data_IF_671253196891
#
_entry.id   IF_671253196891
#
_cell.length_a   1.000
_cell.length_b   1.000
_cell.length_c   1.000
_cell.angle_alpha   90.00
_cell.angle_beta   90.00
_cell.angle_gamma   90.00
#
_symmetry.space_group_name_H-M   'P 1'
#
loop_
_entity.id
_entity.type
_entity.pdbx_description
1 polymer ?
#
# COMPACT_ATOMS: atom_id res chain seq x y z
N UNK A 1 12.34 -21.62 28.31
CA UNK A 1 10.35 -21.79 28.72
C UNK A 1 10.20 -20.34 28.64
N UNK A 2 10.71 -19.13 29.34
CA UNK A 2 10.66 -17.91 29.91
C UNK A 2 10.81 -17.23 28.56
N UNK A 3 11.16 -17.13 27.40
CA UNK A 3 11.18 -16.32 26.34
C UNK A 3 9.71 -16.36 25.64
N UNK A 4 9.02 -17.61 25.45
CA UNK A 4 7.96 -17.68 25.05
C UNK A 4 6.90 -16.71 24.92
N UNK A 5 6.40 -16.62 26.93
CA UNK A 5 5.59 -16.12 27.26
C UNK A 5 6.06 -14.34 27.31
N UNK A 6 6.95 -13.78 27.41
CA UNK A 6 7.26 -12.14 27.29
C UNK A 6 6.89 -12.22 25.49
N UNK A 7 7.03 -12.59 24.88
CA UNK A 7 6.37 -12.85 22.75
C UNK A 7 4.99 -12.52 23.28
N UNK A 8 4.49 -13.42 23.80
CA UNK A 8 2.91 -13.63 23.96
C UNK A 8 2.36 -12.22 24.51
N UNK A 9 2.77 -11.85 25.66
CA UNK A 9 2.42 -10.82 26.03
C UNK A 9 2.84 -9.47 25.18
N UNK A 10 4.16 -9.05 24.60
CA UNK A 10 4.21 -8.39 23.94
C UNK A 10 3.20 -8.20 22.62
N UNK A 11 3.12 -9.12 22.21
CA UNK A 11 1.72 -9.35 20.69
C UNK A 11 0.42 -8.84 21.86
N UNK A 12 0.07 -8.99 22.82
CA UNK A 12 -1.12 -8.62 23.52
C UNK A 12 -1.45 -7.25 23.62
N UNK A 13 0.02 -6.65 24.16
CA UNK A 13 -0.11 -5.21 24.38
C UNK A 13 0.08 -4.41 22.94
N UNK A 14 0.19 -5.06 21.95
CA UNK A 14 0.42 -4.52 20.40
C UNK A 14 -0.85 -4.58 20.23
N UNK A 15 -1.14 -5.59 20.61
CA UNK A 15 -3.28 -5.84 19.39
C UNK A 15 -3.91 -4.38 20.46
N UNK A 16 -3.99 -4.76 21.68
CA UNK A 16 -4.56 -3.67 22.24
C UNK A 16 -3.92 -2.07 21.97
N UNK A 17 -2.81 -1.91 22.09
CA UNK A 17 -2.81 -0.43 21.86
C UNK A 17 -2.94 -0.18 19.95
N UNK A 18 -3.24 -1.15 19.01
CA UNK A 18 -3.45 -0.87 17.74
C UNK A 18 -5.28 -0.75 17.97
N UNK A 19 -5.73 -1.68 19.22
CA UNK A 19 -7.34 -1.41 18.94
C UNK A 19 -7.76 -0.11 19.54
N UNK A 20 -7.21 0.34 20.35
CA UNK A 20 -7.07 1.86 21.31
C UNK A 20 -7.20 2.70 20.09
N UNK A 21 -5.74 2.84 19.40
CA UNK A 21 -5.38 4.18 18.07
C UNK A 21 -6.76 4.23 17.22
N UNK A 22 -7.21 2.56 16.69
CA UNK A 22 -8.55 2.52 15.86
C UNK A 22 -9.56 3.21 16.47
N UNK A 23 -9.89 3.02 17.66
CA UNK A 23 -11.20 3.90 18.31
C UNK A 23 -10.91 5.46 18.56
N UNK A 24 -10.05 5.72 18.98
CA UNK A 24 -9.03 6.80 18.84
C UNK A 24 -9.82 7.27 17.62
N UNK A 25 -9.00 7.00 16.51
CA UNK A 25 -9.21 7.89 15.39
C UNK A 25 -10.56 7.98 14.60
N UNK A 26 -11.44 6.90 14.84
CA UNK A 26 -12.88 7.25 14.60
C UNK A 26 -14.11 7.88 15.54
N UNK A 27 -13.68 8.50 16.69
CA UNK A 27 -13.84 9.39 17.63
C UNK A 27 -13.17 10.87 17.44
N UNK A 28 -12.23 10.65 16.49
CA UNK A 28 -11.90 12.42 16.72
C UNK A 28 -12.07 12.59 15.10
N UNK A 29 -12.36 11.90 14.10
CA UNK A 29 -12.69 11.79 12.78
C UNK A 29 -14.17 10.90 12.54
N UNK A 30 -15.21 11.34 13.23
CA UNK A 30 -16.34 10.69 13.22
C UNK A 30 -16.78 10.88 11.63
N UNK A 31 -16.67 12.17 11.28
CA UNK A 31 -17.07 12.81 9.68
C UNK A 31 -16.48 11.27 8.42
N UNK A 32 -15.01 11.00 9.03
CA UNK A 32 -14.79 9.84 7.97
C UNK A 32 -15.43 8.55 7.81
N UNK A 33 -16.98 8.55 8.71
CA UNK A 33 -17.51 7.44 9.02
C UNK A 33 -18.47 7.60 8.49
N UNK A 34 -18.95 9.40 8.73
CA UNK A 34 -20.89 9.73 8.51
C UNK A 34 -21.10 9.97 6.82
N UNK A 35 -19.62 10.38 6.19
CA UNK A 35 -19.61 10.29 4.67
C UNK A 35 -19.94 8.78 3.88
N UNK A 36 -20.46 8.04 4.82
CA UNK A 36 -20.65 6.68 3.81
C UNK A 36 -21.95 6.53 4.00
N UNK A 37 -23.00 7.47 4.72
CA UNK A 37 -24.15 7.75 4.71
C UNK A 37 -25.01 8.16 3.66
N UNK A 38 -24.11 8.80 2.88
CA UNK A 38 -24.67 9.26 1.28
C UNK A 38 -24.43 8.12 0.54
N UNK A 39 -25.62 8.13 -0.41
CA UNK A 39 -25.74 6.66 -0.93
C UNK A 39 -25.05 7.02 -2.26
N UNK A 40 -25.29 8.60 -2.99
CA UNK A 40 -24.30 8.42 -4.31
C UNK A 40 -22.59 8.16 -3.78
N UNK A 41 -22.15 8.70 -3.17
CA UNK A 41 -20.85 8.25 -2.61
C UNK A 41 -20.61 6.94 -2.60
N UNK A 42 -21.40 5.83 -1.87
CA UNK A 42 -21.24 4.65 -2.07
C UNK A 42 -21.60 3.96 -3.79
N UNK A 43 -22.04 4.38 -4.08
CA UNK A 43 -22.39 4.14 -5.48
C UNK A 43 -21.24 4.49 -6.41
N UNK A 44 -20.77 5.82 -6.33
CA UNK A 44 -19.40 6.58 -6.76
C UNK A 44 -18.17 5.81 -6.42
N UNK A 45 -17.77 5.50 -5.17
CA UNK A 45 -16.51 4.94 -4.28
C UNK A 45 -16.95 3.43 -4.04
N UNK A 46 -17.53 2.42 -4.39
CA UNK A 46 -17.94 1.05 -4.28
C UNK A 46 -16.16 0.49 -3.58
N UNK A 47 -15.29 0.57 -4.44
CA UNK A 47 -13.64 -0.09 -3.89
C UNK A 47 -13.60 0.49 -2.37
N UNK A 48 -13.61 1.69 -2.37
CA UNK A 48 -13.22 3.01 -1.20
C UNK A 48 -13.67 1.98 -0.03
N UNK A 49 -14.76 2.17 -0.33
CA UNK A 49 -15.95 1.39 0.84
C UNK A 49 -15.75 -0.25 1.28
N UNK A 50 -15.26 -1.06 0.27
CA UNK A 50 -14.84 -2.05 0.14
C UNK A 50 -13.44 -1.98 0.81
N UNK A 51 -12.48 -1.38 1.20
CA UNK A 51 -11.34 -1.04 1.33
C UNK A 51 -11.68 -1.28 2.90
N UNK A 52 -12.49 0.09 3.05
CA UNK A 52 -12.57 0.11 4.77
C UNK A 52 -13.55 -0.96 5.14
N UNK A 53 -14.30 -1.67 4.52
CA UNK A 53 -14.83 -2.87 5.40
C UNK A 53 -13.98 -4.10 5.13
N UNK A 54 -12.96 -3.83 4.43
CA UNK A 54 -11.58 -5.35 4.73
C UNK A 54 -12.62 -6.28 3.73
N UNK A 55 -13.24 -5.56 2.29
CA UNK A 55 -13.27 -6.81 1.43
C UNK A 55 -12.68 -6.66 -0.11
N UNK A 56 -12.71 -5.07 0.17
CA UNK A 56 -11.10 -4.92 -1.00
C UNK A 56 -10.05 -4.72 -0.18
N UNK A 57 -9.12 -4.92 -1.09
CA UNK A 57 -7.28 -4.24 -1.10
C UNK A 57 -6.95 -3.06 -1.60
N UNK A 58 -6.40 -1.98 -1.34
CA UNK A 58 -5.58 -0.95 -1.34
C UNK A 58 -4.92 -1.14 -2.79
N UNK A 59 -4.71 -0.69 -3.35
CA UNK A 59 -3.58 -0.46 -4.63
C UNK A 59 -2.19 -0.04 -4.37
N UNK A 60 -2.12 0.90 -3.30
CA UNK A 60 -0.97 0.79 -2.21
C UNK A 60 -0.65 -0.34 -2.05
N UNK A 61 -1.00 -1.19 -1.28
CA UNK A 61 -0.38 -2.40 -0.79
C UNK A 61 -0.24 -3.17 -1.68
N UNK A 62 -0.81 -3.61 -2.95
CA UNK A 62 -0.17 -4.60 -3.70
C UNK A 62 0.99 -3.63 -4.30
N UNK A 63 1.19 -2.74 -4.53
CA UNK A 63 1.80 -1.87 -5.16
C UNK A 63 3.11 -2.35 -4.42
N UNK A 64 3.40 -1.98 -2.90
CA UNK A 64 4.16 -2.33 -2.12
C UNK A 64 4.59 -3.55 -1.39
N UNK A 65 3.69 -4.48 -2.08
CA UNK A 65 4.05 -5.80 -2.18
C UNK A 65 4.79 -6.41 -3.88
N UNK A 66 5.02 -5.78 -4.47
CA UNK A 66 5.38 -6.29 -6.13
C UNK A 66 7.28 -5.85 -5.44
N UNK A 67 7.90 -6.93 -5.63
CA UNK A 67 9.54 -6.80 -5.76
C UNK A 67 9.90 -6.08 -7.02
N UNK A 68 10.91 -5.13 -6.50
CA UNK A 68 11.61 -4.54 -8.06
C UNK A 68 13.00 -4.28 -7.37
N UNK A 69 13.80 -5.18 -8.43
CA UNK A 69 15.40 -5.05 -8.00
C UNK A 69 15.88 -4.15 -9.19
N UNK A 70 16.91 -3.52 -8.79
CA UNK A 70 17.01 -1.85 -9.40
C UNK A 70 18.25 -1.68 -8.47
N UNK A 71 19.22 -1.11 -9.11
CA UNK A 71 20.91 -0.18 -8.39
C UNK A 71 20.41 1.31 -8.81
N UNK A 72 21.72 1.85 -7.83
CA UNK A 72 22.02 3.01 -7.88
C UNK A 72 22.62 3.01 -9.10
N UNK A 73 23.37 2.29 -9.93
CA UNK A 73 24.05 2.62 -10.76
C UNK A 73 23.26 2.33 -12.42
N UNK A 74 21.70 2.20 -12.18
CA UNK A 74 21.37 1.46 -13.53
C UNK A 74 20.79 3.01 -13.87
N UNK A 75 20.28 2.66 -15.60
CA UNK A 75 20.62 3.76 -15.94
C UNK A 75 19.17 4.43 -16.56
N UNK A 76 18.28 5.59 -16.68
CA UNK A 76 16.81 6.17 -16.79
C UNK A 76 16.27 5.50 -17.27
N UNK A 77 16.91 5.06 -18.76
CA UNK A 77 16.11 3.76 -19.54
C UNK A 77 16.29 2.38 -18.96
N UNK A 78 16.88 1.98 -18.10
CA UNK A 78 16.89 0.48 -17.64
C UNK A 78 16.13 0.92 -16.22
N UNK A 79 15.57 1.65 -15.62
CA UNK A 79 14.29 2.09 -14.91
C UNK A 79 13.20 2.21 -15.31
N UNK A 80 13.05 3.27 -16.63
CA UNK A 80 11.70 2.88 -17.31
C UNK A 80 11.22 1.63 -18.13
N UNK A 81 12.62 0.82 -18.51
CA UNK A 81 11.98 -0.30 -18.93
C UNK A 81 11.70 -1.30 -17.91
N UNK A 82 12.47 -1.08 -16.33
CA UNK A 82 11.97 -2.17 -15.81
C UNK A 82 10.84 -1.69 -15.29
N UNK A 83 10.10 -0.39 -15.20
CA UNK A 83 9.02 -0.03 -14.53
C UNK A 83 7.74 -0.06 -15.35
N UNK A 84 7.97 -0.23 -16.81
CA UNK A 84 6.97 -0.82 -17.47
C UNK A 84 6.72 -2.53 -17.73
N UNK A 85 7.96 -2.91 -17.39
CA UNK A 85 7.28 -4.40 -17.01
C UNK A 85 6.62 -4.75 -15.88
N UNK A 86 6.79 -4.09 -14.95
CA UNK A 86 5.76 -3.94 -13.09
C UNK A 86 5.05 -3.46 -13.69
N UNK A 87 4.53 -2.65 -14.36
CA UNK A 87 3.31 -2.11 -14.51
C UNK A 87 2.17 -2.91 -15.36
N UNK A 88 2.75 -3.75 -15.95
CA UNK A 88 2.46 -4.83 -16.72
C UNK A 88 1.71 -5.88 -15.89
N UNK A 89 2.87 -6.46 -14.82
CA UNK A 89 2.80 -7.14 -13.39
C UNK A 89 2.03 -6.95 -12.99
N UNK A 90 1.82 -4.89 -12.17
CA UNK A 90 1.12 -4.84 -11.29
C UNK A 90 -0.41 -4.76 -12.48
N UNK A 91 -1.21 -4.23 -13.33
CA UNK A 91 -1.89 -4.42 -13.73
C UNK A 91 -2.53 -6.18 -13.82
N UNK A 92 -2.40 -6.94 -13.94
CA UNK A 92 -2.27 -8.25 -13.76
C UNK A 92 -2.93 -8.53 -12.39
N UNK A 93 -2.28 -7.82 -11.51
CA UNK A 93 -2.70 -8.10 -9.88
C UNK A 93 -4.25 -7.60 -9.74
N UNK A 94 -4.07 -6.54 -10.21
CA UNK A 94 -5.58 -5.67 -10.74
C UNK A 94 -6.89 -6.35 -11.07
N UNK A 95 -6.51 -7.19 -11.70
CA UNK A 95 -7.52 -7.93 -12.55
C UNK A 95 -7.98 -8.87 -11.78
N UNK A 96 -7.11 -9.55 -10.77
CA UNK A 96 -7.78 -10.66 -10.24
C UNK A 96 -7.29 -10.44 -9.06
N UNK A 97 -8.12 -9.90 -8.03
CA UNK A 97 -8.20 -9.88 -6.56
C UNK A 97 -8.58 -10.75 -5.96
N UNK A 98 -8.04 -11.81 -6.27
CA UNK A 98 -8.38 -13.54 -5.58
C UNK A 98 -7.44 -13.41 -4.12
N UNK A 99 -7.62 -14.03 -3.28
CA UNK A 99 -7.54 -14.32 -1.74
C UNK A 99 -6.01 -13.77 -1.50
N UNK A 100 -4.82 -14.51 -1.86
CA UNK A 100 -3.20 -14.06 -1.79
C UNK A 100 -2.65 -12.67 -1.45
N UNK A 101 -3.95 -11.55 -1.85
CA UNK A 101 -3.69 -10.53 -1.68
C UNK A 101 -3.43 -10.26 -0.23
N UNK A 102 -4.54 -10.89 1.02
CA UNK A 102 -4.60 -10.07 1.96
C UNK A 102 -3.60 -10.61 2.84
N UNK A 103 -2.73 -11.24 2.57
CA UNK A 103 -1.41 -11.88 3.32
C UNK A 103 -0.40 -11.57 2.58
N UNK A 104 0.12 -10.37 1.41
CA UNK A 104 0.82 -9.93 0.79
C UNK A 104 1.82 -9.07 2.01
N UNK A 105 3.32 -9.36 1.85
CA UNK A 105 4.39 -8.99 2.53
C UNK A 105 4.72 -8.01 2.00
N UNK A 106 5.06 -6.61 2.42
CA UNK A 106 5.35 -5.54 2.13
C UNK A 106 6.63 -5.69 2.00
N UNK A 107 7.64 -5.03 0.83
CA UNK A 107 8.72 -5.83 0.59
C UNK A 107 9.97 -4.41 0.75
N UNK A 108 11.10 -3.73 0.81
CA UNK A 108 11.61 -2.66 1.42
C UNK A 108 12.05 -2.16 -0.26
N UNK A 109 12.16 -2.65 -0.78
CA UNK A 109 12.60 -2.48 -2.84
C UNK A 109 11.31 -2.80 -3.57
N UNK A 110 10.17 -1.80 -3.40
CA UNK A 110 8.92 -2.15 -4.55
C UNK A 110 8.21 -1.59 -5.52
N UNK A 111 7.61 -1.80 -6.24
CA UNK A 111 7.00 -0.57 -7.18
C UNK A 111 7.32 0.56 -7.42
N UNK A 112 6.35 1.06 -5.83
CA UNK A 112 6.54 2.39 -6.07
C UNK A 112 8.22 3.07 -5.82
N UNK A 113 8.84 1.93 -4.76
CA UNK A 113 10.16 2.96 -4.77
C UNK A 113 11.00 3.02 -6.13
N UNK A 114 10.69 2.33 -6.98
CA UNK A 114 11.44 2.26 -8.40
C UNK A 114 10.84 3.64 -9.38
N UNK A 115 9.32 3.71 -8.88
CA UNK A 115 8.88 4.93 -9.47
C UNK A 115 9.72 6.36 -9.04
N UNK A 116 9.92 6.16 -7.61
CA UNK A 116 10.27 7.13 -6.57
C UNK A 116 11.49 7.45 -7.31
N UNK A 117 11.84 6.35 -7.10
CA UNK A 117 13.92 6.76 -7.56
C UNK A 117 14.01 7.56 -9.35
N UNK A 118 12.95 6.59 -9.74
CA UNK A 118 12.71 7.28 -11.33
C UNK A 118 12.69 8.85 -11.30
N UNK A 119 11.04 9.24 -10.92
CA UNK A 119 10.92 10.51 -11.03
C UNK A 119 12.18 11.40 -10.07
N UNK A 120 13.01 11.04 -8.98
CA UNK A 120 14.15 11.73 -8.22
C UNK A 120 15.12 12.27 -9.12
N UNK A 121 15.50 11.12 -10.08
CA UNK A 121 15.98 11.53 -11.62
C UNK A 121 15.51 12.56 -12.30
N UNK A 122 14.59 12.04 -12.69
CA UNK A 122 13.90 12.95 -13.51
C UNK A 122 13.96 14.60 -13.65
N UNK A 123 13.78 14.64 -12.06
CA UNK A 123 14.07 15.85 -11.16
C UNK A 123 15.54 16.48 -11.49
N UNK A 124 16.34 15.89 -11.15
CA UNK A 124 17.27 16.10 -11.37
C UNK A 124 18.19 16.18 -12.69
N UNK A 125 17.58 15.61 -13.99
CA UNK A 125 17.67 16.04 -15.43
C UNK A 125 17.06 17.29 -15.60
N UNK A 126 16.15 18.04 -14.73
CA UNK A 126 15.28 19.05 -15.20
C UNK A 126 14.26 18.12 -16.18
N UNK A 127 13.96 17.32 -16.41
CA UNK A 127 12.45 17.00 -17.50
C UNK A 127 11.46 17.18 -17.09
N UNK A 128 11.03 17.36 -15.82
CA UNK A 128 9.84 17.91 -15.70
C UNK A 128 9.69 19.43 -15.19
N UNK A 129 10.78 20.20 -15.22
CA UNK A 129 10.93 21.49 -15.38
C UNK A 129 10.59 22.13 -16.89
N UNK A 130 9.80 22.13 -17.58
CA UNK A 130 9.01 22.88 -18.35
C UNK A 130 9.23 24.47 -18.06
#
# INVERSE_FOLDING_TARGET
MFQVESRFIAKIIIKIKILILIMVFRKLRPDSTLVWINEELRRRFPRYRGIIDNKEIARYIIAKSLSCEFDSNDTIEDLEKLLKEKSLEFNELLKNPIQDVKNRIIVSKNYINLAEELAIRYLEDCIFCE
#
